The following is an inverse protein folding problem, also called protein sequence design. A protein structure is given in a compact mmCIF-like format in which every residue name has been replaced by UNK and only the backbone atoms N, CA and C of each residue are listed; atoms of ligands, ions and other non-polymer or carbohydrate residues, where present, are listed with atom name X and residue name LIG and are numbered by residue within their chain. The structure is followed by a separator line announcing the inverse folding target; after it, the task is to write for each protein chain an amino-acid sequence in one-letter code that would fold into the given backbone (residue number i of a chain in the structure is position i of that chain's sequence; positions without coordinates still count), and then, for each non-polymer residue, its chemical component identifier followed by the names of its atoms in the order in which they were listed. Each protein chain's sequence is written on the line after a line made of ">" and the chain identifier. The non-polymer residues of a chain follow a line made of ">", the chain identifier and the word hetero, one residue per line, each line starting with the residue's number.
data_IF_392950799387
#
_entry.id   IF_392950799387
#
_cell.length_a   1.000
_cell.length_b   1.000
_cell.length_c   1.000
_cell.angle_alpha   90.00
_cell.angle_beta   90.00
_cell.angle_gamma   90.00
#
_symmetry.space_group_name_H-M   'P 1'
#
loop_
_entity.id
_entity.type
_entity.pdbx_description
1 polymer ?
#
# COMPACT_ATOMS: atom_id res chain seq x y z
N UNK A 1 28.31 -29.54 35.22
CA UNK A 1 28.40 -28.58 35.25
C UNK A 1 26.97 -27.97 34.83
N UNK A 2 26.31 -27.67 35.82
CA UNK A 2 24.56 -26.95 35.40
C UNK A 2 25.11 -26.19 34.97
N UNK A 3 23.92 -25.24 34.11
CA UNK A 3 22.90 -24.09 34.34
C UNK A 3 21.49 -24.04 34.05
N UNK A 4 20.87 -23.68 35.32
CA UNK A 4 19.11 -23.90 35.06
C UNK A 4 19.49 -22.11 35.09
N UNK A 5 18.25 -21.94 34.34
CA UNK A 5 17.84 -20.38 33.74
C UNK A 5 16.15 -20.28 35.04
N UNK A 6 16.43 -19.61 35.29
CA UNK A 6 15.06 -18.99 35.92
C UNK A 6 14.87 -17.94 35.22
N UNK A 7 13.22 -17.78 34.93
CA UNK A 7 12.56 -16.85 34.27
C UNK A 7 12.78 -15.16 35.14
N UNK A 8 12.54 -14.17 34.61
CA UNK A 8 11.43 -13.03 35.00
C UNK A 8 10.80 -13.09 34.14
N UNK A 9 9.28 -12.14 34.28
CA UNK A 9 8.88 -11.72 35.57
C UNK A 9 7.23 -10.38 34.88
N UNK A 10 6.04 -11.06 35.94
CA UNK A 10 4.79 -9.98 35.33
C UNK A 10 5.38 -8.78 35.53
N UNK A 11 4.31 -8.03 34.66
CA UNK A 11 4.00 -6.75 34.71
C UNK A 11 2.43 -6.81 34.81
N UNK A 12 1.59 -6.22 36.08
CA UNK A 12 0.12 -5.63 35.63
C UNK A 12 0.37 -4.41 35.75
N UNK A 13 -1.01 -4.44 35.07
CA UNK A 13 -1.95 -2.79 35.32
C UNK A 13 -1.34 -1.83 36.02
N UNK A 14 -1.66 -0.66 35.31
CA UNK A 14 -2.53 0.49 36.63
C UNK A 14 -3.10 0.89 35.34
N UNK A 15 -4.21 1.38 35.55
CA UNK A 15 -5.08 2.09 35.62
C UNK A 15 -5.29 3.79 35.78
N UNK A 16 -5.70 4.52 35.18
CA UNK A 16 -5.90 5.96 36.53
C UNK A 16 -6.78 6.52 35.34
N UNK A 17 -8.03 6.94 35.85
CA UNK A 17 -9.22 7.81 35.59
C UNK A 17 -8.41 9.68 35.45
N UNK A 18 -9.63 10.22 34.52
CA UNK A 18 -9.21 11.54 34.81
C UNK A 18 -10.21 12.34 33.95
N UNK A 19 -11.34 12.23 33.97
CA UNK A 19 -12.49 13.30 34.10
C UNK A 19 -12.53 14.41 33.01
N UNK A 20 -13.68 15.17 33.06
CA UNK A 20 -14.53 15.54 31.93
C UNK A 20 -14.26 17.20 31.57
N UNK A 21 -14.82 17.86 29.94
CA UNK A 21 -14.97 18.98 29.35
C UNK A 21 -16.24 20.16 30.47
N UNK A 22 -15.61 20.96 30.05
CA UNK A 22 -17.17 22.13 29.20
C UNK A 22 -16.58 23.20 28.88
N UNK A 23 -17.84 23.41 28.28
CA UNK A 23 -18.54 24.35 27.70
C UNK A 23 -17.90 25.80 26.62
N UNK A 24 -18.26 25.85 25.50
CA UNK A 24 -18.22 27.40 24.95
C UNK A 24 -19.51 27.56 23.93
N UNK A 25 -20.22 28.19 25.11
CA UNK A 25 -21.12 28.84 24.01
C UNK A 25 -21.22 29.80 22.93
N UNK A 26 -21.66 29.95 21.73
CA UNK A 26 -22.41 31.39 21.24
C UNK A 26 -23.56 31.30 20.52
N UNK A 27 -24.49 31.71 20.81
CA UNK A 27 -25.63 31.97 19.40
C UNK A 27 -25.10 32.90 18.53
N UNK A 28 -25.77 32.94 17.40
CA UNK A 28 -26.04 34.32 16.70
C UNK A 28 -27.18 34.11 15.39
N UNK A 29 -28.51 34.21 15.55
CA UNK A 29 -29.48 34.16 14.59
C UNK A 29 -29.61 35.64 13.96
N UNK A 30 -30.64 35.59 13.00
CA UNK A 30 -31.29 36.40 12.14
C UNK A 30 -30.42 36.35 11.14
N UNK A 31 -31.20 37.07 9.66
CA UNK A 31 -32.53 36.54 9.13
C UNK A 31 -32.87 37.30 8.02
N UNK A 32 -33.99 36.60 7.30
CA UNK A 32 -35.18 36.62 6.60
C UNK A 32 -34.19 37.54 5.18
N UNK A 33 -34.83 37.02 4.36
CA UNK A 33 -35.33 38.23 2.89
C UNK A 33 -35.67 37.02 1.74
N UNK A 34 -37.42 36.97 1.64
CA UNK A 34 -37.71 36.63 0.46
C UNK A 34 -37.86 37.07 -0.70
N UNK A 35 -37.86 36.40 -1.69
CA UNK A 35 -38.18 36.24 -3.29
C UNK A 35 -39.46 37.14 -3.55
N UNK A 36 -40.37 37.70 -4.81
CA UNK A 36 -40.46 36.94 -6.02
C UNK A 36 -40.13 37.85 -7.43
N UNK A 37 -39.80 37.52 -8.39
CA UNK A 37 -40.38 37.37 -10.15
C UNK A 37 -40.32 39.04 -10.85
N UNK A 38 -40.16 38.46 -11.54
CA UNK A 38 -40.24 38.08 -13.20
C UNK A 38 -39.85 38.64 -14.23
N UNK A 39 -39.50 38.08 -15.48
CA UNK A 39 -39.79 38.56 -17.17
C UNK A 39 -38.07 39.36 -17.69
N UNK A 40 -38.22 38.28 -19.17
CA UNK A 40 -38.67 37.98 -19.89
C UNK A 40 -37.35 37.42 -20.73
N UNK A 41 -37.73 36.49 -21.80
CA UNK A 41 -37.27 36.65 -23.11
C UNK A 41 -36.35 35.03 -23.35
N UNK A 42 -36.74 34.61 -23.67
CA UNK A 42 -36.28 33.52 -24.58
C UNK A 42 -36.29 33.93 -25.96
N UNK A 43 -34.97 33.28 -26.93
CA UNK A 43 -34.65 32.63 -28.18
C UNK A 43 -33.92 31.60 -28.20
N UNK A 44 -34.80 31.01 -29.20
CA UNK A 44 -34.28 29.80 -29.96
C UNK A 44 -33.57 29.13 -29.61
N UNK A 45 -34.03 27.63 -29.83
CA UNK A 45 -33.53 26.53 -29.98
C UNK A 45 -32.06 26.38 -31.42
N UNK A 46 -31.13 26.17 -30.63
CA UNK A 46 -30.01 25.21 -31.79
C UNK A 46 -29.17 24.07 -31.03
N UNK A 47 -29.51 23.58 -31.10
CA UNK A 47 -28.55 21.83 -30.57
C UNK A 47 -27.62 22.09 -31.62
N UNK A 48 -26.43 22.01 -31.51
CA UNK A 48 -25.44 21.43 -32.10
C UNK A 48 -26.00 19.60 -31.38
N UNK A 49 -25.91 18.94 -32.31
CA UNK A 49 -25.66 17.23 -32.65
C UNK A 49 -24.20 16.99 -32.08
N UNK A 50 -23.77 17.60 -30.79
CA UNK A 50 -22.40 16.95 -30.02
C UNK A 50 -22.28 15.78 -29.95
N UNK A 51 -22.49 14.81 -30.43
CA UNK A 51 -21.79 13.67 -30.17
C UNK A 51 -21.26 13.23 -29.11
N UNK A 52 -22.28 12.71 -28.37
CA UNK A 52 -21.55 12.52 -26.99
C UNK A 52 -21.07 10.39 -27.73
N UNK A 53 -20.03 11.12 -27.94
CA UNK A 53 -19.28 9.67 -27.87
C UNK A 53 -18.78 10.12 -26.54
N UNK A 54 -19.42 9.04 -25.36
CA UNK A 54 -19.18 7.87 -24.08
C UNK A 54 -17.78 7.55 -24.82
N UNK A 55 -16.64 7.76 -24.23
CA UNK A 55 -15.70 6.89 -24.40
C UNK A 55 -15.67 6.02 -22.95
N UNK A 56 -16.24 5.26 -23.98
CA UNK A 56 -16.39 3.83 -23.53
C UNK A 56 -15.49 2.60 -24.19
N UNK A 57 -14.14 3.09 -24.09
CA UNK A 57 -12.69 2.25 -24.33
C UNK A 57 -11.85 2.44 -23.16
N UNK A 58 -12.42 3.35 -21.90
CA UNK A 58 -11.09 3.54 -21.03
C UNK A 58 -10.75 1.52 -20.48
N UNK A 59 -9.53 1.60 -20.50
CA UNK A 59 -9.41 0.18 -20.15
C UNK A 59 -9.47 0.42 -18.46
N UNK A 60 -10.03 -0.96 -17.85
CA UNK A 60 -10.22 -1.47 -16.70
C UNK A 60 -9.25 -0.52 -16.05
N UNK A 61 -8.79 0.24 -14.97
CA UNK A 61 -8.26 0.57 -13.48
C UNK A 61 -7.62 -0.65 -12.95
N UNK A 62 -6.28 -0.37 -13.30
CA UNK A 62 -5.26 -1.41 -12.91
C UNK A 62 -4.45 -1.52 -11.89
N UNK A 63 -3.67 -1.97 -11.01
CA UNK A 63 -2.95 -1.77 -9.53
C UNK A 63 -1.62 -3.20 -10.63
N UNK A 64 -0.21 -2.15 -10.25
CA UNK A 64 0.64 -3.06 -11.15
C UNK A 64 1.56 -3.32 -10.00
N UNK A 65 2.47 -4.16 -9.47
CA UNK A 65 3.24 -3.96 -8.29
C UNK A 65 4.68 -3.36 -8.91
N UNK A 66 4.99 -2.72 -8.32
CA UNK A 66 6.20 -1.86 -8.11
C UNK A 66 7.17 -2.02 -6.94
N UNK A 67 8.38 -2.80 -7.18
CA UNK A 67 9.03 -3.40 -5.65
C UNK A 67 10.12 -2.11 -5.87
N UNK A 68 10.26 -1.46 -4.86
CA UNK A 68 11.31 -0.50 -4.31
C UNK A 68 12.21 -0.57 -2.80
N UNK A 69 12.90 -0.01 -2.95
CA UNK A 69 13.89 -0.43 -1.76
C UNK A 69 13.56 1.47 -0.82
N UNK A 70 13.35 0.86 0.43
CA UNK A 70 12.89 1.96 1.21
C UNK A 70 13.78 2.03 2.61
N UNK A 71 14.22 3.03 2.50
CA UNK A 71 15.12 3.58 3.94
C UNK A 71 14.61 3.36 5.19
N UNK A 72 15.17 2.90 5.92
CA UNK A 72 14.72 2.35 7.46
C UNK A 72 15.30 3.84 8.00
N UNK A 73 14.77 5.02 7.81
CA UNK A 73 14.47 6.34 8.52
C UNK A 73 13.90 6.76 9.33
N UNK A 74 12.50 5.74 10.03
CA UNK A 74 11.86 6.13 11.25
C UNK A 74 10.85 6.53 10.62
N UNK A 75 10.48 6.44 9.10
CA UNK A 75 9.03 7.15 8.57
C UNK A 75 8.47 6.22 8.07
N UNK A 76 7.00 6.54 8.49
CA UNK A 76 5.92 5.30 8.31
C UNK A 76 5.65 5.51 6.41
N UNK A 77 5.55 4.32 5.87
CA UNK A 77 6.11 3.94 4.53
C UNK A 77 4.97 5.26 3.86
N UNK A 78 3.41 4.76 4.22
CA UNK A 78 2.31 5.90 3.72
C UNK A 78 2.49 7.25 4.03
N UNK A 79 3.23 7.57 4.65
CA UNK A 79 3.73 9.30 4.93
C UNK A 79 4.54 9.76 4.30
N UNK A 80 6.03 9.05 3.78
CA UNK A 80 6.75 8.94 2.68
C UNK A 80 6.17 9.40 1.35
N UNK A 81 5.28 7.96 1.15
CA UNK A 81 4.37 8.17 0.09
C UNK A 81 3.49 9.80 -0.54
N UNK A 82 2.99 9.75 0.69
CA UNK A 82 2.03 10.70 1.25
C UNK A 82 3.17 12.28 0.59
N UNK A 83 3.93 12.48 1.60
CA UNK A 83 4.93 13.62 1.16
C UNK A 83 5.99 13.63 0.07
N UNK A 84 5.99 12.16 -0.58
CA UNK A 84 6.47 12.89 -2.55
C UNK A 84 5.34 12.72 -3.22
N UNK A 85 3.98 13.26 -2.54
CA UNK A 85 2.82 13.16 -3.98
C UNK A 85 2.68 12.24 -4.71
N UNK A 86 2.35 11.06 -3.98
CA UNK A 86 2.14 9.46 -4.93
C UNK A 86 1.13 9.04 -4.23
N UNK A 87 0.14 9.61 -3.20
CA UNK A 87 -1.01 8.86 -2.96
C UNK A 87 -2.37 9.18 -3.31
N UNK A 88 -2.14 9.51 -4.76
CA UNK A 88 -2.99 9.67 -5.74
C UNK A 88 -2.65 8.19 -6.83
N UNK A 89 -1.90 8.14 -6.39
CA UNK A 89 -1.51 6.58 -7.36
C UNK A 89 -0.91 5.52 -6.65
N UNK A 90 -0.84 5.87 -5.39
CA UNK A 90 -0.16 4.36 -4.73
C UNK A 90 -1.57 4.16 -3.50
N UNK A 91 -1.53 3.10 -4.34
CA UNK A 91 -2.88 2.15 -3.62
C UNK A 91 -2.69 1.83 -2.18
N UNK A 92 -1.53 0.84 -2.03
CA UNK A 92 -1.16 0.70 -0.70
C UNK A 92 0.55 -0.24 -0.75
N UNK A 93 0.85 -0.54 0.08
CA UNK A 93 2.58 -0.50 0.06
C UNK A 93 2.46 -1.83 1.24
N UNK A 94 3.42 -2.97 0.70
CA UNK A 94 3.57 -4.10 1.60
C UNK A 94 5.24 -4.39 1.88
N UNK A 95 5.40 -4.01 3.01
CA UNK A 95 7.19 -3.89 3.41
C UNK A 95 7.06 -5.58 3.52
N UNK A 96 8.11 -5.88 2.46
CA UNK A 96 8.89 -7.26 2.80
C UNK A 96 10.07 -7.45 3.86
N UNK A 97 10.18 -6.75 4.67
CA UNK A 97 11.38 -6.81 6.07
C UNK A 97 10.78 -8.15 6.51
N UNK A 98 11.86 -9.19 6.78
CA UNK A 98 12.16 -10.58 7.53
C UNK A 98 11.71 -11.49 6.07
N UNK A 99 11.84 -11.06 4.66
CA UNK A 99 11.65 -12.39 4.03
C UNK A 99 12.55 -12.38 3.35
N UNK A 100 13.68 -11.27 3.39
CA UNK A 100 15.11 -10.88 2.88
C UNK A 100 15.86 -10.38 3.85
N UNK A 101 16.99 -10.65 3.46
CA UNK A 101 18.16 -9.48 4.23
C UNK A 101 17.85 -8.36 4.22
N UNK A 102 18.48 -7.36 5.30
CA UNK A 102 18.19 -5.93 5.24
C UNK A 102 19.67 -5.57 4.44
N UNK A 103 19.45 -4.45 3.00
CA UNK A 103 20.25 -3.86 2.72
C UNK A 103 20.92 -2.91 3.12
N UNK A 104 21.81 -2.41 2.74
CA UNK A 104 22.14 -1.19 2.44
C UNK A 104 22.41 -0.45 1.59
N UNK A 105 20.92 0.48 1.36
CA UNK A 105 20.78 1.53 0.35
C UNK A 105 21.90 2.78 0.72
N UNK A 106 23.11 3.09 -0.18
CA UNK A 106 23.86 4.52 -0.48
C UNK A 106 22.84 5.32 -0.72
N UNK A 107 22.40 6.41 -0.13
CA UNK A 107 21.54 7.84 -0.54
C UNK A 107 23.02 8.60 -1.51
N UNK A 108 22.43 9.22 -1.94
CA UNK A 108 23.44 10.52 -2.36
C UNK A 108 24.27 11.06 -2.44
N UNK A 109 24.12 10.96 -0.47
CA UNK A 109 25.48 11.52 0.30
C UNK A 109 26.63 10.30 0.53
N UNK A 110 26.03 9.34 0.25
CA UNK A 110 27.33 8.08 0.79
C UNK A 110 26.93 7.58 1.69
N UNK A 111 26.06 7.92 2.57
CA UNK A 111 25.10 7.34 4.09
C UNK A 111 24.59 5.90 3.48
N UNK A 112 25.06 5.21 4.37
CA UNK A 112 24.46 3.40 3.87
C UNK A 112 23.47 3.88 5.15
N UNK A 113 21.80 3.75 4.94
CA UNK A 113 20.90 3.60 5.30
C UNK A 113 20.77 1.77 4.87
N UNK A 114 20.24 1.51 5.87
CA UNK A 114 19.64 0.20 6.22
C UNK A 114 18.50 0.28 5.51
N UNK A 115 18.09 -0.36 3.87
CA UNK A 115 16.83 -0.13 3.26
C UNK A 115 16.42 -1.80 3.39
N UNK A 116 14.79 -2.01 2.83
CA UNK A 116 14.01 -2.76 3.20
C UNK A 116 13.34 -3.21 1.57
N UNK A 117 12.73 -4.58 1.20
CA UNK A 117 12.18 -4.33 -0.28
C UNK A 117 10.76 -3.92 0.15
N UNK A 118 10.23 -2.92 -0.78
CA UNK A 118 8.75 -3.00 -0.62
C UNK A 118 7.97 -2.89 -1.64
N UNK A 119 6.89 -3.85 -1.91
CA UNK A 119 5.89 -4.29 -2.75
C UNK A 119 4.89 -3.12 -2.80
N UNK A 120 4.72 -2.10 -4.08
CA UNK A 120 3.47 -0.92 -3.81
C UNK A 120 2.41 -1.57 -4.84
N UNK A 121 1.01 -1.26 -4.62
CA UNK A 121 0.17 -1.08 -5.52
C UNK A 121 -0.10 0.09 -6.00
N UNK A 122 0.41 0.32 -7.31
CA UNK A 122 0.61 1.34 -8.54
C UNK A 122 -0.25 1.47 -9.25
N UNK A 123 -1.29 2.17 -9.75
CA UNK A 123 -2.19 2.35 -10.97
C UNK A 123 -0.55 3.02 -12.04
N UNK A 124 -1.09 2.08 -13.44
CA UNK A 124 -0.52 2.45 -14.61
C UNK A 124 -0.06 3.50 -14.72
N UNK A 125 -0.57 4.51 -14.56
CA UNK A 125 -0.37 5.82 -14.94
C UNK A 125 0.65 6.57 -13.89
N UNK A 126 0.82 5.85 -12.80
CA UNK A 126 1.68 6.69 -11.35
C UNK A 126 3.08 5.66 -12.01
N UNK A 127 3.09 4.41 -12.36
CA UNK A 127 5.03 3.85 -11.91
C UNK A 127 5.74 5.00 -12.48
N UNK A 128 6.21 5.36 -13.59
CA UNK A 128 7.09 5.99 -14.18
C UNK A 128 7.47 7.60 -12.67
N UNK A 129 6.56 7.89 -11.96
CA UNK A 129 6.59 8.54 -10.92
C UNK A 129 7.28 7.92 -9.66
N UNK A 130 6.42 6.84 -9.48
CA UNK A 130 6.79 6.26 -8.41
C UNK A 130 8.05 5.65 -8.61
N UNK A 131 8.80 5.21 -9.52
CA UNK A 131 9.88 4.82 -10.19
C UNK A 131 10.91 6.34 -9.94
N UNK A 132 10.52 7.73 -10.61
CA UNK A 132 11.40 8.89 -10.32
C UNK A 132 11.61 9.11 -8.78
N UNK A 133 10.91 8.72 -7.91
CA UNK A 133 11.23 8.82 -6.66
C UNK A 133 11.61 8.09 -5.24
N UNK A 134 11.34 7.26 -5.92
CA UNK A 134 12.09 5.80 -5.32
C UNK A 134 13.65 5.33 -6.00
N UNK A 135 13.96 5.12 -7.46
CA UNK A 135 14.63 4.71 -8.13
C UNK A 135 14.05 3.66 -8.95
N UNK A 136 14.72 2.75 -10.11
CA UNK A 136 14.73 1.88 -10.63
C UNK A 136 15.21 0.31 -10.10
N UNK A 137 14.97 -0.39 -9.57
CA UNK A 137 15.71 -1.52 -8.92
C UNK A 137 16.37 -2.16 -10.12
N UNK A 138 17.69 -2.29 -9.90
CA UNK A 138 18.53 -2.97 -10.78
C UNK A 138 17.97 -4.77 -11.22
N UNK A 139 16.97 -5.42 -10.65
CA UNK A 139 16.90 -6.68 -10.55
C UNK A 139 15.12 -6.51 -10.85
N UNK A 140 14.54 -7.79 -11.58
CA UNK A 140 13.44 -8.32 -12.04
C UNK A 140 12.62 -8.71 -10.99
N UNK A 141 11.58 -7.90 -10.43
CA UNK A 141 11.14 -8.73 -9.06
C UNK A 141 10.71 -10.13 -9.40
N UNK A 142 10.89 -11.23 -8.13
CA UNK A 142 10.85 -12.94 -8.80
C UNK A 142 11.59 -13.70 -9.67
N UNK A 143 12.80 -12.56 -10.34
CA UNK A 143 13.60 -13.18 -10.72
C UNK A 143 14.89 -14.18 -9.65
N UNK A 144 15.67 -14.69 -10.45
CA UNK A 144 16.68 -15.69 -9.72
C UNK A 144 17.77 -14.29 -9.06
N UNK A 145 17.24 -13.18 -9.51
CA UNK A 145 18.47 -12.31 -9.44
C UNK A 145 17.61 -11.75 -8.21
N UNK A 146 16.09 -11.56 -7.45
CA UNK A 146 15.83 -10.93 -6.87
C UNK A 146 16.38 -11.08 -5.56
N UNK A 147 17.09 -9.98 -4.92
CA UNK A 147 17.89 -9.67 -3.12
C UNK A 147 17.19 -10.92 -2.35
N UNK A 148 15.84 -11.11 -2.00
CA UNK A 148 14.53 -12.03 -1.30
C UNK A 148 14.90 -12.87 -1.36
N UNK A 149 14.91 -13.59 -2.69
CA UNK A 149 15.06 -14.77 -3.45
C UNK A 149 16.86 -15.87 -2.99
N UNK A 150 17.78 -14.30 -3.65
CA UNK A 150 19.44 -14.98 -3.01
C UNK A 150 19.35 -15.33 -1.47
N UNK A 151 18.81 -14.77 -0.61
CA UNK A 151 18.68 -14.56 0.40
C UNK A 151 18.46 -15.34 1.24
N UNK A 152 17.31 -16.20 0.24
CA UNK A 152 17.12 -17.74 1.30
C UNK A 152 18.06 -18.77 1.74
N UNK A 153 17.91 -18.73 2.98
CA UNK A 153 18.93 -19.95 3.32
C UNK A 153 19.14 -20.98 3.05
N UNK A 154 18.56 -21.70 1.64
CA UNK A 154 18.93 -22.90 0.74
C UNK A 154 19.64 -22.96 -0.26
N UNK A 155 20.53 -23.46 -0.13
CA UNK A 155 21.69 -23.83 -1.19
C UNK A 155 21.04 -23.27 -2.83
N UNK A 156 20.25 -23.98 -3.29
CA UNK A 156 19.89 -24.15 -4.74
C UNK A 156 19.16 -23.60 -5.09
N UNK A 157 18.97 -22.73 -6.52
CA UNK A 157 18.47 -21.82 -6.71
C UNK A 157 16.71 -22.12 -6.53
N UNK A 158 16.38 -23.10 -7.14
CA UNK A 158 14.81 -23.82 -7.16
C UNK A 158 14.04 -23.95 -5.60
N UNK A 159 14.70 -24.25 -4.61
CA UNK A 159 14.30 -24.48 -3.31
C UNK A 159 14.39 -23.08 -2.79
N UNK A 160 15.61 -21.74 -3.45
CA UNK A 160 15.50 -20.64 -2.90
C UNK A 160 14.11 -19.88 -3.27
N UNK A 161 13.50 -20.40 -4.50
CA UNK A 161 13.01 -19.52 -4.83
C UNK A 161 11.19 -20.03 -4.78
N UNK A 162 11.46 -21.66 -4.21
CA UNK A 162 9.84 -22.01 -3.60
C UNK A 162 10.04 -21.28 -2.68
N UNK A 163 11.11 -21.17 -1.61
CA UNK A 163 10.85 -20.80 0.00
C UNK A 163 10.16 -19.32 -0.37
N UNK A 164 11.54 -18.94 -1.10
CA UNK A 164 10.46 -16.78 -1.20
C UNK A 164 8.88 -16.97 -1.31
N UNK A 165 8.73 -17.96 -2.16
CA UNK A 165 7.42 -17.86 -2.74
C UNK A 165 6.24 -18.02 -1.60
N UNK A 166 6.64 -19.51 -0.67
CA UNK A 166 5.58 -19.21 0.13
C UNK A 166 5.23 -18.28 1.23
N UNK A 167 6.81 -17.37 1.79
CA UNK A 167 6.93 -16.63 2.12
C UNK A 167 6.14 -15.17 1.91
N UNK A 168 6.33 -14.99 1.10
CA UNK A 168 5.39 -13.78 0.18
C UNK A 168 4.48 -13.93 0.32
N UNK A 169 3.75 -14.98 -0.67
CA UNK A 169 2.60 -16.07 -0.27
C UNK A 169 1.65 -15.82 0.80
N UNK A 170 2.24 -16.02 1.80
CA UNK A 170 1.83 -16.26 3.49
C UNK A 170 2.27 -14.33 3.76
N UNK A 171 3.11 -13.89 3.39
CA UNK A 171 2.85 -12.39 3.57
C UNK A 171 1.71 -11.29 3.07
N UNK A 172 1.10 -11.92 1.70
CA UNK A 172 0.34 -10.95 0.96
C UNK A 172 -0.85 -11.30 1.79
N UNK A 173 -1.11 -12.62 1.96
CA UNK A 173 -2.29 -12.84 2.61
C UNK A 173 -2.48 -12.33 4.03
N UNK A 174 -1.63 -12.45 4.99
CA UNK A 174 -1.60 -11.68 6.60
C UNK A 174 -2.08 -10.12 5.94
N UNK A 175 -1.10 -9.69 4.96
CA UNK A 175 -1.20 -8.12 4.72
C UNK A 175 -3.05 -7.48 4.01
N UNK A 176 -3.45 -8.26 3.09
CA UNK A 176 -5.18 -8.63 3.12
C UNK A 176 -6.05 -8.61 4.12
N UNK A 177 -5.85 -9.87 4.87
CA UNK A 177 -6.23 -10.02 6.01
C UNK A 177 -6.51 -9.09 7.15
N UNK A 178 -5.39 -8.23 7.27
CA UNK A 178 -5.40 -6.94 8.20
C UNK A 178 -5.97 -6.02 7.51
N UNK A 179 -5.84 -5.81 6.44
CA UNK A 179 -6.94 -4.53 6.03
C UNK A 179 -8.17 -4.82 5.93
N UNK A 180 -8.60 -6.23 5.38
CA UNK A 180 -10.02 -6.29 5.40
C UNK A 180 -10.57 -6.36 6.72
N UNK A 181 -9.70 -6.49 7.79
CA UNK A 181 -10.46 -6.89 9.17
C UNK A 181 -10.32 -4.88 9.64
N UNK A 182 -9.32 -4.43 8.96
CA UNK A 182 -9.14 -2.95 9.87
C UNK A 182 -10.57 -1.92 9.35
N UNK A 183 -10.60 -2.58 7.46
CA UNK A 183 -12.11 -1.70 6.62
C UNK A 183 -13.67 -2.31 7.56
N UNK A 184 -13.02 -3.39 8.07
CA UNK A 184 -14.44 -3.58 8.76
C UNK A 184 -14.73 -3.37 10.10
N UNK A 185 -13.45 -2.69 10.57
CA UNK A 185 -13.57 -1.73 12.34
C UNK A 185 -13.93 -0.64 11.95
N UNK A 186 -13.48 0.05 10.62
CA UNK A 186 -13.53 1.47 10.44
C UNK A 186 -15.06 1.64 9.40
N UNK A 187 -16.00 0.35 9.24
CA UNK A 187 -16.92 0.98 8.32
C UNK A 187 -16.63 1.15 7.22
N UNK A 188 -15.53 0.95 6.76
CA UNK A 188 -15.98 1.08 4.91
C UNK A 188 -15.05 -0.23 4.36
N UNK A 189 -15.28 -0.44 3.21
CA UNK A 189 -15.10 -1.86 2.26
C UNK A 189 -13.67 -1.59 1.61
N UNK A 190 -12.53 -2.27 1.59
CA UNK A 190 -11.51 -2.25 0.75
C UNK A 190 -11.80 -1.98 -0.93
N UNK A 191 -11.10 -0.92 -1.66
CA UNK A 191 -11.58 -0.90 -2.48
C UNK A 191 -11.61 -1.76 -3.72
N UNK A 192 -12.38 -1.96 -4.41
CA UNK A 192 -12.34 -3.45 -5.46
C UNK A 192 -11.36 -3.66 -6.15
N UNK A 193 -10.46 -2.39 -6.92
CA UNK A 193 -9.12 -2.46 -7.58
C UNK A 193 -8.17 -2.98 -6.60
N UNK A 194 -8.26 -2.48 -5.51
CA UNK A 194 -6.82 -3.33 -4.70
C UNK A 194 -7.20 -4.38 -3.91
N UNK A 195 -8.48 -4.94 -4.01
CA UNK A 195 -8.95 -6.45 -3.65
C UNK A 195 -8.63 -7.06 -4.92
N UNK A 196 -8.68 -6.89 -5.80
CA UNK A 196 -8.65 -7.96 -7.61
C UNK A 196 -6.81 -7.67 -7.16
N UNK A 197 -6.10 -6.22 -6.90
CA UNK A 197 -4.51 -6.71 -6.78
C UNK A 197 -3.93 -7.74 -6.25
N UNK A 198 -4.73 -7.72 -4.94
CA UNK A 198 -4.47 -8.84 -3.77
C UNK A 198 -4.56 -9.55 -4.54
N UNK A 199 -5.44 -10.51 -5.36
CA UNK A 199 -5.85 -11.55 -5.59
C UNK A 199 -5.06 -12.19 -7.11
N UNK A 200 -4.68 -11.11 -7.82
CA UNK A 200 -4.06 -11.54 -8.85
C UNK A 200 -2.20 -11.94 -8.50
N UNK A 201 -2.31 -10.61 -7.57
CA UNK A 201 -0.26 -11.24 -7.11
C UNK A 201 -0.55 -12.60 -6.03
N UNK A 202 -1.34 -13.03 -5.74
CA UNK A 202 -1.54 -14.06 -4.51
C UNK A 202 -1.16 -15.33 -5.77
N UNK A 203 -2.32 -14.64 -6.73
CA UNK A 203 -2.31 -16.25 -7.94
C UNK A 203 -0.89 -16.10 -8.86
N UNK A 204 -0.29 -15.10 -8.94
CA UNK A 204 0.97 -15.35 -9.72
C UNK A 204 1.92 -15.22 -9.13
N UNK A 205 1.70 -15.46 -7.73
CA UNK A 205 2.97 -16.07 -6.48
C UNK A 205 2.65 -17.71 -6.78
N UNK A 206 1.56 -18.11 -6.56
CA UNK A 206 1.29 -19.67 -6.64
C UNK A 206 1.47 -19.99 -7.49
N UNK A 207 1.26 -19.53 -8.98
CA UNK A 207 1.43 -20.02 -9.98
C UNK A 207 3.06 -20.52 -10.36
N UNK A 208 3.22 -19.42 -10.09
CA UNK A 208 5.24 -19.81 -9.87
C UNK A 208 5.37 -20.25 -8.60
N UNK A 209 4.95 -21.06 -7.57
CA UNK A 209 5.41 -21.72 -6.55
C UNK A 209 4.96 -23.55 -7.33
N UNK A 210 3.89 -23.79 -7.93
CA UNK A 210 3.57 -24.89 -8.94
C UNK A 210 4.25 -24.99 -10.07
N UNK A 211 4.82 -23.75 -10.91
CA UNK A 211 5.35 -24.53 -11.58
C UNK A 211 7.11 -25.06 -11.26
N UNK A 212 7.52 -24.65 -10.32
CA UNK A 212 8.64 -25.38 -9.90
C UNK A 212 7.96 -26.73 -8.77
N UNK A 213 7.19 -27.10 -9.33
CA UNK A 213 7.04 -28.73 -9.31
C UNK A 213 6.13 -28.82 -7.23
N UNK A 214 6.22 -27.60 -6.99
CA UNK A 214 5.35 -27.71 -5.48
C UNK A 214 3.68 -27.56 -5.47
N UNK A 215 2.80 -27.82 -4.68
CA UNK A 215 1.80 -27.82 -4.38
C UNK A 215 1.23 -27.48 -3.34
#
# INVERSE_FOLDING_TARGET
>A
MSRRFSPPGSWRETVLFGGPDPNGSSMHESAKGAKPLMVNEQPTISAPSDSGRFAKDSAPIRLHTVRIWFPHNGVQLMEDIKRKGLEDVVFDAIALQGIGAQHQAQDDHGIRHEAFLVDLAVLEVGISRVLGKYGITKFVPLSGDDPIILQQPVEDLDSKKALCYQHLHSKFLQEYAKRCKLGKVLGYEIHEVLKDWYKERLEDICNRFKKLGYC
#
